data_IF_121638158515
#
_entry.id   IF_121638158515
#
_cell.length_a   1.000
_cell.length_b   1.000
_cell.length_c   1.000
_cell.angle_alpha   90.00
_cell.angle_beta   90.00
_cell.angle_gamma   90.00
#
_symmetry.space_group_name_H-M   'P 1'
#
loop_
_entity.id
_entity.type
_entity.pdbx_description
1 polymer ?
#
# COMPACT_ATOMS: atom_id res chain seq x y z
N UNK A 1 9.73 -66.28 12.05
CA UNK A 1 9.54 -65.00 12.64
C UNK A 1 8.06 -65.03 13.21
N UNK A 2 7.32 -64.87 14.66
CA UNK A 2 6.15 -64.53 15.01
C UNK A 2 5.61 -63.02 14.17
N UNK A 3 4.85 -62.53 13.52
CA UNK A 3 4.35 -62.10 12.86
C UNK A 3 3.68 -61.28 14.20
N UNK A 4 4.32 -59.56 14.58
CA UNK A 4 3.09 -59.10 15.91
C UNK A 4 2.26 -58.50 15.37
N UNK A 5 0.49 -59.08 15.49
CA UNK A 5 -0.36 -58.77 15.34
C UNK A 5 -0.41 -57.39 15.57
N UNK A 6 -0.28 -56.21 14.97
CA UNK A 6 -0.61 -54.62 15.62
C UNK A 6 -1.81 -54.94 16.67
N UNK A 7 -1.46 -54.22 18.00
CA UNK A 7 -2.47 -53.88 19.00
C UNK A 7 -3.38 -53.18 18.29
N UNK A 8 -4.73 -53.43 17.64
CA UNK A 8 -5.84 -52.71 17.70
C UNK A 8 -6.11 -51.80 18.87
N UNK A 9 -5.40 -50.34 18.64
CA UNK A 9 -5.77 -49.49 19.88
C UNK A 9 -7.32 -49.44 20.11
N UNK A 10 -7.34 -49.92 21.07
CA UNK A 10 -8.38 -50.03 22.29
C UNK A 10 -8.84 -48.52 22.12
N UNK A 11 -10.00 -48.30 21.42
CA UNK A 11 -10.98 -46.84 22.07
C UNK A 11 -11.67 -47.44 22.87
N UNK A 12 -12.25 -46.76 23.76
CA UNK A 12 -13.11 -46.84 24.76
C UNK A 12 -14.52 -46.12 23.86
N UNK A 13 -15.61 -47.22 23.83
CA UNK A 13 -16.95 -46.53 23.69
C UNK A 13 -17.42 -45.34 23.83
N UNK A 14 -16.65 -44.99 25.22
CA UNK A 14 -17.10 -43.40 25.36
C UNK A 14 -16.45 -42.28 24.51
N UNK A 15 -15.73 -42.51 23.97
CA UNK A 15 -14.47 -41.73 23.20
C UNK A 15 -15.21 -42.01 21.81
N UNK A 16 -15.89 -43.03 21.21
CA UNK A 16 -16.32 -43.04 20.15
C UNK A 16 -17.91 -42.23 20.12
N UNK A 17 -18.52 -42.37 21.02
CA UNK A 17 -19.63 -41.77 21.20
C UNK A 17 -19.88 -40.18 21.89
N UNK A 18 -18.85 -39.91 22.00
CA UNK A 18 -18.46 -38.23 22.44
C UNK A 18 -17.52 -38.00 20.84
N UNK A 19 -17.08 -38.40 20.37
CA UNK A 19 -16.53 -38.35 18.70
C UNK A 19 -18.07 -38.50 17.66
N UNK A 20 -18.99 -38.89 17.66
CA UNK A 20 -20.16 -38.59 17.36
C UNK A 20 -21.44 -37.36 17.38
N UNK A 21 -20.65 -36.79 19.00
CA UNK A 21 -21.57 -35.68 19.24
C UNK A 21 -20.99 -34.60 18.49
N UNK A 22 -19.48 -34.68 18.20
CA UNK A 22 -19.30 -33.87 17.47
C UNK A 22 -19.68 -32.65 15.96
N UNK A 23 -19.41 -31.62 16.32
CA UNK A 23 -20.64 -30.68 15.27
C UNK A 23 -19.67 -30.99 13.72
N UNK A 24 -19.93 -31.61 13.13
CA UNK A 24 -19.39 -32.49 11.48
C UNK A 24 -20.39 -32.12 10.39
N UNK A 25 -19.77 -31.25 9.66
CA UNK A 25 -20.79 -31.69 8.57
C UNK A 25 -21.51 -29.96 8.06
N UNK A 26 -22.29 -29.68 7.01
CA UNK A 26 -22.88 -28.56 6.76
C UNK A 26 -24.35 -28.28 8.05
N UNK A 27 -23.88 -27.18 8.30
CA UNK A 27 -25.19 -27.23 9.82
C UNK A 27 -26.06 -25.94 9.25
N UNK A 28 -27.20 -25.55 9.35
CA UNK A 28 -27.82 -24.84 8.76
C UNK A 28 -27.75 -23.09 9.71
N UNK A 29 -27.56 -23.26 10.60
CA UNK A 29 -27.96 -22.29 11.63
C UNK A 29 -26.97 -22.56 13.20
N UNK A 30 -26.17 -21.97 13.75
CA UNK A 30 -26.05 -21.89 15.68
C UNK A 30 -25.89 -20.45 15.71
N UNK A 31 -26.34 -19.73 17.04
CA UNK A 31 -26.55 -18.97 17.33
C UNK A 31 -26.09 -19.02 18.91
N UNK A 32 -25.11 -17.87 19.12
CA UNK A 32 -24.30 -17.75 20.39
C UNK A 32 -25.42 -16.52 20.73
N UNK A 33 -25.02 -16.43 22.52
CA UNK A 33 -25.58 -15.96 23.20
C UNK A 33 -25.58 -14.32 23.21
N UNK A 34 -24.70 -14.11 22.27
CA UNK A 34 -23.99 -12.09 21.74
C UNK A 34 -25.10 -12.37 20.33
N UNK A 35 -26.00 -13.19 19.57
CA UNK A 35 -26.20 -13.11 18.85
C UNK A 35 -25.46 -13.16 17.27
N UNK A 36 -24.68 -13.51 17.63
CA UNK A 36 -23.50 -14.18 16.57
C UNK A 36 -24.22 -14.90 15.48
N UNK A 37 -24.08 -15.18 14.44
CA UNK A 37 -24.55 -16.52 13.86
C UNK A 37 -23.51 -16.90 12.55
N UNK A 38 -23.48 -18.37 12.55
CA UNK A 38 -22.54 -19.10 11.36
C UNK A 38 -23.62 -20.46 10.68
N UNK A 39 -23.57 -20.08 9.53
CA UNK A 39 -24.05 -20.91 8.49
C UNK A 39 -22.98 -21.21 7.99
N UNK A 40 -22.44 -22.55 7.33
CA UNK A 40 -21.60 -23.27 6.98
C UNK A 40 -21.02 -24.48 7.77
N UNK A 41 -20.43 -24.96 6.88
CA UNK A 41 -19.29 -26.42 7.72
C UNK A 41 -18.52 -26.26 8.80
N UNK A 42 -19.08 -27.82 9.31
CA UNK A 42 -18.46 -27.55 10.95
C UNK A 42 -17.35 -29.04 10.23
N UNK A 43 -16.21 -29.13 11.45
CA UNK A 43 -15.25 -30.36 12.00
C UNK A 43 -15.04 -30.01 13.00
N UNK A 44 -14.98 -30.93 13.77
CA UNK A 44 -14.92 -31.39 15.08
C UNK A 44 -14.78 -29.87 16.49
N UNK A 45 -16.24 -29.99 16.09
CA UNK A 45 -16.47 -28.70 16.54
C UNK A 45 -15.95 -27.20 16.31
N UNK A 46 -15.28 -27.09 15.52
CA UNK A 46 -14.90 -25.97 15.15
C UNK A 46 -15.30 -25.70 13.38
N UNK A 47 -15.23 -24.33 13.30
CA UNK A 47 -15.89 -23.84 11.99
C UNK A 47 -14.86 -24.07 11.14
N UNK A 48 -14.89 -25.32 10.08
CA UNK A 48 -13.98 -25.37 8.98
C UNK A 48 -14.61 -25.49 7.56
N UNK A 49 -13.87 -24.93 6.57
CA UNK A 49 -14.91 -25.35 5.52
C UNK A 49 -15.41 -24.34 5.04
N UNK A 50 -16.42 -24.07 4.24
CA UNK A 50 -16.98 -22.85 3.29
C UNK A 50 -18.42 -22.59 4.43
N UNK A 51 -18.27 -21.17 4.80
CA UNK A 51 -19.40 -20.20 5.92
C UNK A 51 -19.15 -19.25 5.65
N UNK A 52 -20.26 -18.73 6.51
CA UNK A 52 -21.19 -17.35 6.10
C UNK A 52 -20.90 -17.36 7.67
N UNK A 53 -20.60 -16.02 8.49
CA UNK A 53 -20.66 -15.70 9.72
C UNK A 53 -20.64 -14.16 9.70
N UNK A 54 -22.25 -13.74 10.56
CA UNK A 54 -22.58 -12.58 10.92
C UNK A 54 -22.60 -12.08 12.45
N UNK A 55 -21.98 -11.27 12.83
CA UNK A 55 -21.62 -10.51 14.10
C UNK A 55 -22.34 -10.04 14.27
N UNK A 56 -22.92 -9.31 15.35
CA UNK A 56 -23.48 -8.58 16.16
C UNK A 56 -23.25 -7.70 15.60
N UNK A 57 -22.34 -6.88 15.45
CA UNK A 57 -21.51 -5.63 14.73
C UNK A 57 -22.05 -5.61 13.78
N UNK A 58 -23.11 -6.45 13.01
CA UNK A 58 -23.31 -5.54 11.86
C UNK A 58 -22.09 -5.80 10.69
N UNK A 59 -21.10 -6.83 10.90
CA UNK A 59 -20.04 -7.39 9.92
C UNK A 59 -21.13 -8.53 9.09
N UNK A 60 -20.31 -9.37 7.90
CA UNK A 60 -20.94 -10.29 7.86
C UNK A 60 -19.35 -10.66 7.08
N UNK A 61 -18.97 -11.86 6.66
CA UNK A 61 -17.54 -12.79 6.11
C UNK A 61 -18.43 -13.69 5.71
N UNK A 62 -17.96 -14.04 4.25
CA UNK A 62 -18.27 -15.43 3.52
C UNK A 62 -17.11 -15.71 2.76
N UNK A 63 -16.61 -16.80 2.84
CA UNK A 63 -15.62 -17.33 2.36
C UNK A 63 -15.29 -18.66 3.03
N UNK A 64 -14.07 -18.85 3.57
CA UNK A 64 -13.18 -20.52 3.85
C UNK A 64 -12.72 -20.06 5.21
N UNK A 65 -13.16 -20.85 6.25
CA UNK A 65 -12.82 -21.32 7.62
C UNK A 65 -11.41 -22.82 8.03
N UNK A 66 -10.83 -22.28 8.65
CA UNK A 66 -10.14 -23.16 9.31
C UNK A 66 -9.56 -22.82 11.00
N UNK A 67 -10.32 -24.16 11.68
CA UNK A 67 -9.86 -24.03 12.75
C UNK A 67 -10.53 -22.98 13.38
N UNK A 68 -11.84 -22.78 13.28
CA UNK A 68 -12.61 -20.84 13.79
C UNK A 68 -11.77 -19.97 13.34
N UNK A 69 -10.51 -19.54 12.42
CA UNK A 69 -10.50 -18.78 11.78
C UNK A 69 -10.53 -18.28 10.36
N UNK A 70 -11.22 -17.17 9.74
CA UNK A 70 -11.02 -16.72 8.29
C UNK A 70 -9.92 -17.45 7.63
N UNK A 71 -9.95 -18.19 6.45
CA UNK A 71 -8.93 -18.86 5.68
C UNK A 71 -8.80 -18.51 4.70
N UNK A 72 -8.17 -18.58 3.05
CA UNK A 72 -8.56 -19.15 2.12
C UNK A 72 -8.92 -17.47 1.81
N UNK A 73 -9.85 -17.70 0.61
CA UNK A 73 -10.32 -16.77 0.17
C UNK A 73 -11.86 -16.28 0.98
N UNK A 74 -12.04 -14.84 0.81
CA UNK A 74 -13.49 -14.44 1.48
C UNK A 74 -13.42 -13.23 1.61
N UNK A 75 -14.88 -12.43 2.07
CA UNK A 75 -15.16 -11.29 1.76
C UNK A 75 -15.97 -10.69 3.04
N UNK A 76 -15.76 -9.89 3.09
CA UNK A 76 -15.58 -9.05 4.08
C UNK A 76 -16.53 -7.97 4.21
N UNK A 77 -18.28 -7.70 4.29
CA UNK A 77 -19.19 -6.83 4.02
C UNK A 77 -19.74 -6.31 5.69
N UNK A 78 -20.13 -5.03 5.41
CA UNK A 78 -20.70 -4.22 6.42
C UNK A 78 -21.97 -4.08 5.89
N UNK A 79 -23.16 -4.04 6.87
CA UNK A 79 -24.49 -4.04 6.83
C UNK A 79 -24.68 -2.24 6.51
N UNK A 80 -25.70 -1.88 6.03
CA UNK A 80 -25.82 -0.07 6.39
C UNK A 80 -26.78 -0.06 6.34
N UNK A 81 -27.62 1.06 6.35
CA UNK A 81 -28.92 1.66 7.32
C UNK A 81 -30.01 0.89 6.24
N UNK A 82 -30.09 1.16 5.31
CA UNK A 82 -31.12 0.25 3.98
C UNK A 82 -31.02 -0.98 3.61
N UNK A 83 -30.48 -1.72 4.55
CA UNK A 83 -30.29 -3.56 5.06
C UNK A 83 -29.38 -3.49 3.45
N UNK A 84 -29.03 -2.88 3.06
CA UNK A 84 -27.69 -3.27 2.02
C UNK A 84 -26.48 -3.91 2.65
N UNK A 85 -25.72 -4.31 1.90
CA UNK A 85 -24.25 -4.69 2.76
C UNK A 85 -23.16 -4.00 1.56
N UNK A 86 -22.15 -3.31 2.28
CA UNK A 86 -21.10 -2.96 1.11
C UNK A 86 -20.04 -3.57 1.45
N UNK A 87 -19.26 -4.05 0.62
CA UNK A 87 -17.72 -5.10 0.95
C UNK A 87 -16.93 -4.15 1.34
N UNK A 88 -16.15 -4.45 2.20
CA UNK A 88 -15.26 -3.79 2.78
C UNK A 88 -13.98 -4.39 2.36
N UNK A 89 -13.83 -5.73 2.41
CA UNK A 89 -12.61 -6.06 1.97
C UNK A 89 -12.81 -7.73 1.12
N UNK A 90 -12.17 -7.68 -0.04
CA UNK A 90 -12.62 -9.08 -0.25
C UNK A 90 -10.99 -9.49 -1.39
N UNK A 91 -10.53 -10.54 -0.25
CA UNK A 91 -8.98 -11.06 -0.71
C UNK A 91 -9.12 -12.48 0.02
N UNK A 92 -7.53 -12.79 -0.18
CA UNK A 92 -6.81 -13.52 0.94
C UNK A 92 -6.76 -13.53 2.19
N UNK A 93 -7.28 -15.01 2.99
CA UNK A 93 -7.12 -14.54 4.88
C UNK A 93 -6.16 -15.73 4.93
N UNK A 94 -5.76 -15.41 5.88
CA UNK A 94 -4.56 -16.07 6.72
C UNK A 94 -4.58 -16.38 8.13
N UNK A 95 -5.05 -17.17 8.66
CA UNK A 95 -5.81 -17.20 10.99
C UNK A 95 -6.25 -15.63 11.09
N UNK A 96 -7.69 -15.16 10.04
CA UNK A 96 -8.23 -14.46 11.04
C UNK A 96 -7.37 -12.81 9.86
N UNK A 97 -6.68 -12.56 9.75
CA UNK A 97 -6.27 -11.88 9.48
C UNK A 97 -5.54 -11.90 7.77
N UNK A 98 -5.90 -10.52 7.29
CA UNK A 98 -5.72 -10.15 5.88
C UNK A 98 -4.28 -10.75 5.16
N UNK A 99 -4.53 -11.31 4.22
CA UNK A 99 -3.22 -12.01 3.24
C UNK A 99 -3.12 -12.23 2.02
N UNK A 100 -1.77 -12.39 1.32
CA UNK A 100 -2.04 -12.71 0.04
C UNK A 100 -2.20 -11.23 -1.18
N UNK A 101 -3.65 -11.34 -1.86
CA UNK A 101 -4.25 -10.26 -2.80
C UNK A 101 -4.98 -10.03 -2.19
N UNK A 102 -5.68 -8.66 -2.10
CA UNK A 102 -7.14 -8.08 -1.95
C UNK A 102 -7.20 -6.49 -1.88
N UNK A 103 -8.29 -6.53 -2.24
CA UNK A 103 -9.27 -5.23 -2.04
C UNK A 103 -10.09 -4.96 -1.10
N UNK A 104 -9.38 -3.81 -0.30
CA UNK A 104 -10.30 -3.41 0.47
C UNK A 104 -10.41 -1.66 0.35
N UNK A 105 -11.96 -1.64 1.31
CA UNK A 105 -12.78 -0.08 0.87
C UNK A 105 -12.65 0.37 2.05
N UNK A 106 -11.77 1.75 2.28
CA UNK A 106 -11.72 2.14 3.44
C UNK A 106 -13.66 3.19 3.55
N UNK A 107 -13.67 3.54 4.97
CA UNK A 107 -14.79 4.48 5.40
C UNK A 107 -15.07 5.83 4.51
N UNK A 108 -13.89 6.22 4.32
CA UNK A 108 -13.41 7.95 3.83
C UNK A 108 -13.55 7.35 2.16
N UNK A 109 -13.52 6.78 1.33
CA UNK A 109 -14.11 6.13 0.13
C UNK A 109 -12.54 5.89 -0.67
N UNK A 110 -11.25 5.83 0.48
CA UNK A 110 -9.98 5.33 -0.40
C UNK A 110 -10.47 3.90 -0.49
N UNK A 111 -9.93 3.32 -1.20
CA UNK A 111 -9.47 1.90 -1.69
C UNK A 111 -8.07 1.72 -2.27
N UNK A 112 -7.79 0.63 -1.31
CA UNK A 112 -6.73 -0.14 -1.96
C UNK A 112 -6.66 -1.72 -2.55
N UNK A 113 -5.92 -1.93 -3.52
CA UNK A 113 -5.47 -3.40 -3.99
C UNK A 113 -4.40 -3.60 -4.71
N UNK A 114 -3.92 -5.18 -3.72
CA UNK A 114 -2.59 -5.56 -4.01
C UNK A 114 -2.22 -6.38 -2.89
N UNK A 115 -1.03 -6.10 -2.58
CA UNK A 115 -0.64 -7.53 -1.30
C UNK A 115 -1.10 -7.36 -0.04
N UNK A 116 -1.40 -8.12 0.72
CA UNK A 116 -1.58 -8.12 2.31
C UNK A 116 -0.22 -9.05 2.97
N UNK A 117 0.32 -8.66 4.11
CA UNK A 117 0.99 -9.45 5.27
C UNK A 117 0.43 -9.61 6.23
N UNK A 118 0.32 -10.56 7.29
CA UNK A 118 -0.20 -10.29 8.15
C UNK A 118 -1.29 -9.36 9.19
N UNK A 119 -2.60 -8.78 7.88
CA UNK A 119 -2.95 -7.55 8.25
C UNK A 119 -2.58 -6.10 7.48
N UNK A 120 -1.76 -6.04 7.11
CA UNK A 120 -0.88 -5.10 6.47
C UNK A 120 -0.73 -4.72 5.14
N UNK A 121 -0.84 -3.84 4.31
CA UNK A 121 -0.38 -3.72 3.54
C UNK A 121 1.01 -4.15 2.76
N UNK A 122 1.24 -4.89 2.14
CA UNK A 122 2.74 -4.98 1.52
C UNK A 122 3.21 -5.92 0.40
N UNK A 123 4.28 -5.80 -0.16
CA UNK A 123 4.45 -6.00 -1.28
C UNK A 123 3.78 -5.23 -2.30
N UNK A 124 3.74 -5.56 -3.77
CA UNK A 124 3.47 -4.46 -5.05
C UNK A 124 1.66 -4.25 -4.61
N UNK A 125 0.92 -2.79 -4.82
CA UNK A 125 -0.40 -2.28 -5.03
C UNK A 125 -0.65 -0.77 -5.36
N UNK A 126 -1.95 -1.11 -5.11
CA UNK A 126 -2.44 0.52 -5.59
C UNK A 126 -3.21 0.82 -4.67
N UNK A 127 -3.20 2.70 -4.48
CA UNK A 127 -4.26 3.00 -3.53
C UNK A 127 -4.35 4.37 -4.06
N UNK A 128 -6.18 4.14 -3.74
CA UNK A 128 -6.86 5.70 -4.45
C UNK A 128 -7.16 6.38 -3.24
N UNK A 129 -6.70 7.46 -3.06
CA UNK A 129 -7.07 8.04 -1.92
C UNK A 129 -8.20 9.00 -2.14
N UNK A 130 -8.89 9.21 -1.21
CA UNK A 130 -10.29 10.14 -0.82
C UNK A 130 -9.92 11.53 -1.15
N UNK A 131 -8.57 11.85 -1.77
CA UNK A 131 -8.55 13.02 -1.70
C UNK A 131 -8.25 13.37 -3.31
N UNK A 132 -8.44 12.56 -3.74
CA UNK A 132 -8.58 12.11 -5.29
C UNK A 132 -6.59 11.87 -5.64
N UNK A 133 -5.96 11.67 -4.64
CA UNK A 133 -4.78 11.42 -4.94
C UNK A 133 -4.19 9.62 -5.18
N UNK A 134 -3.36 9.40 -5.95
CA UNK A 134 -3.31 7.73 -6.51
C UNK A 134 -1.98 7.08 -6.19
N UNK A 135 -1.44 6.41 -5.53
CA UNK A 135 -0.22 5.69 -5.45
C UNK A 135 -0.13 4.24 -5.86
N UNK A 136 1.14 4.20 -6.82
CA UNK A 136 0.88 2.44 -7.28
C UNK A 136 2.58 2.43 -6.95
N UNK A 137 2.75 1.41 -6.21
CA UNK A 137 3.86 1.25 -6.32
C UNK A 137 4.50 -0.41 -4.85
N UNK A 138 5.48 -0.56 -4.43
CA UNK A 138 5.70 -1.36 -3.24
C UNK A 138 5.42 -0.79 -1.77
N UNK A 139 4.74 -1.84 -1.28
CA UNK A 139 4.27 -1.45 0.07
C UNK A 139 5.11 -2.13 1.65
N UNK A 140 5.31 -1.50 2.41
CA UNK A 140 5.79 -2.41 3.20
C UNK A 140 5.30 -1.42 4.64
N UNK A 141 4.52 -3.04 5.83
CA UNK A 141 4.14 -2.64 6.92
C UNK A 141 3.09 -1.34 6.85
N UNK A 142 2.14 -0.87 5.78
CA UNK A 142 1.28 0.16 5.72
C UNK A 142 1.84 1.67 5.18
N UNK A 143 3.04 1.30 4.92
CA UNK A 143 4.11 2.36 3.92
C UNK A 143 4.45 2.06 2.82
N UNK A 144 4.47 3.69 2.06
CA UNK A 144 5.24 3.23 0.74
C UNK A 144 6.53 2.81 0.74
N UNK A 145 7.27 2.28 -0.22
CA UNK A 145 8.07 1.61 -0.29
C UNK A 145 8.96 1.53 -0.99
N UNK A 146 10.29 1.29 -1.81
CA UNK A 146 10.77 0.56 -2.56
C UNK A 146 10.48 1.53 -4.16
N UNK A 147 9.86 1.01 -5.31
CA UNK A 147 9.69 1.91 -6.14
C UNK A 147 8.42 2.09 -6.59
N UNK A 148 8.16 3.67 -6.64
CA UNK A 148 6.37 3.79 -6.68
C UNK A 148 5.88 4.86 -7.63
N UNK A 149 4.95 5.21 -8.21
CA UNK A 149 4.46 6.34 -8.53
C UNK A 149 3.16 7.06 -7.56
N UNK A 150 3.47 7.86 -7.56
CA UNK A 150 2.62 9.17 -6.91
C UNK A 150 2.02 10.18 -7.93
N UNK A 151 0.85 10.39 -7.57
CA UNK A 151 -0.05 11.38 -8.32
C UNK A 151 -0.66 12.22 -7.34
N UNK A 152 -0.60 13.37 -6.99
CA UNK A 152 -1.19 14.33 -6.45
C UNK A 152 -2.56 14.64 -6.92
N UNK A 153 -3.83 14.78 -5.97
CA UNK A 153 -4.89 15.61 -6.85
C UNK A 153 -4.61 16.54 -7.45
N UNK A 154 -3.81 17.30 -7.31
CA UNK A 154 -3.07 18.65 -8.40
C UNK A 154 -2.84 18.14 -9.68
N UNK A 155 -2.69 16.67 -9.75
CA UNK A 155 -2.45 16.33 -11.05
C UNK A 155 -0.49 15.85 -11.26
N UNK A 156 -0.17 16.74 -9.99
CA UNK A 156 2.12 16.88 -10.09
C UNK A 156 1.95 15.12 -9.71
N UNK A 157 2.98 14.90 -9.87
CA UNK A 157 3.18 13.27 -10.03
C UNK A 157 4.85 13.12 -9.73
N UNK A 158 5.66 11.76 -8.63
CA UNK A 158 6.41 11.66 -8.33
C UNK A 158 6.55 9.98 -8.61
N UNK A 159 7.67 9.83 -9.55
CA UNK A 159 8.00 8.64 -9.93
C UNK A 159 9.51 8.37 -9.29
N UNK A 160 9.66 7.03 -8.77
CA UNK A 160 10.77 6.83 -7.73
C UNK A 160 10.83 6.39 -6.56
N UNK A 161 12.13 6.19 -6.01
CA UNK A 161 12.15 5.32 -4.49
C UNK A 161 11.47 6.00 -3.65
N UNK A 162 10.60 5.18 -3.04
CA UNK A 162 10.54 5.62 -1.17
C UNK A 162 11.06 4.91 -0.26
N UNK A 163 10.71 5.61 0.53
CA UNK A 163 11.19 4.78 2.28
C UNK A 163 10.11 5.89 3.25
N UNK A 164 9.68 4.76 3.84
CA UNK A 164 8.83 5.08 5.13
C UNK A 164 7.86 6.25 4.41
N UNK A 165 7.14 6.12 3.50
CA UNK A 165 6.05 7.41 3.53
C UNK A 165 6.77 8.43 2.68
N UNK A 166 8.45 8.50 2.88
CA UNK A 166 8.94 9.66 1.87
C UNK A 166 10.06 9.14 0.84
N UNK A 167 9.61 10.41 0.11
CA UNK A 167 10.86 10.18 -1.15
C UNK A 167 12.04 10.21 -0.76
N UNK A 168 12.81 8.73 -1.58
CA UNK A 168 14.05 8.91 -1.11
C UNK A 168 14.72 8.43 -2.54
N UNK A 169 16.57 8.50 -2.61
CA UNK A 169 16.98 7.65 -3.72
C UNK A 169 16.69 8.36 -4.94
N UNK A 170 16.54 7.90 -6.23
CA UNK A 170 16.68 8.36 -7.51
C UNK A 170 14.90 8.64 -7.47
N UNK A 171 14.48 9.93 -8.37
CA UNK A 171 13.29 9.92 -8.57
C UNK A 171 13.00 11.34 -9.83
N UNK A 172 12.12 11.26 -9.89
CA UNK A 172 11.45 12.16 -11.00
C UNK A 172 10.12 12.77 -10.71
N UNK A 173 10.33 14.14 -10.49
CA UNK A 173 8.99 14.90 -10.05
C UNK A 173 8.31 15.75 -11.64
N UNK A 174 7.04 15.48 -11.84
CA UNK A 174 6.29 16.17 -12.64
C UNK A 174 5.54 17.06 -12.30
N UNK A 175 6.33 18.36 -12.53
CA UNK A 175 5.40 19.69 -12.02
C UNK A 175 4.50 20.05 -13.30
N UNK A 176 3.35 19.43 -13.39
CA UNK A 176 2.36 19.69 -14.41
C UNK A 176 1.64 20.96 -14.67
N UNK A 177 1.97 21.95 -13.69
CA UNK A 177 1.52 23.35 -13.43
C UNK A 177 1.96 23.81 -14.09
N UNK A 178 3.74 23.76 -14.15
CA UNK A 178 4.96 24.53 -14.77
C UNK A 178 5.02 23.81 -16.19
N UNK A 179 4.55 22.47 -16.68
CA UNK A 179 4.74 21.50 -17.47
C UNK A 179 6.17 21.25 -17.40
N UNK A 180 7.18 21.24 -16.18
CA UNK A 180 8.96 20.93 -16.25
C UNK A 180 8.45 19.64 -15.41
N UNK A 181 10.02 19.17 -15.43
CA UNK A 181 10.02 17.89 -14.81
C UNK A 181 11.69 17.87 -14.16
N UNK A 182 11.39 17.65 -12.97
CA UNK A 182 12.07 17.85 -12.21
C UNK A 182 13.12 16.31 -11.83
N UNK A 183 14.53 15.73 -11.88
CA UNK A 183 15.02 14.70 -12.34
C UNK A 183 16.09 15.12 -11.40
N UNK A 184 16.20 13.83 -9.87
CA UNK A 184 16.97 14.11 -9.42
C UNK A 184 17.36 13.17 -8.07
N UNK A 185 18.08 13.19 -6.77
CA UNK A 185 17.85 12.36 -5.84
C UNK A 185 17.22 13.41 -4.65
N UNK A 186 16.56 12.30 -4.29
CA UNK A 186 16.02 13.03 -3.09
C UNK A 186 15.91 12.05 -1.52
N UNK A 187 16.04 13.14 -0.39
CA UNK A 187 16.55 12.08 0.84
C UNK A 187 15.22 12.98 1.64
N UNK A 188 14.49 12.01 2.21
CA UNK A 188 13.80 12.17 3.21
C UNK A 188 12.69 13.41 2.71
N UNK A 189 12.07 13.15 1.55
CA UNK A 189 11.03 14.34 0.74
C UNK A 189 11.80 15.61 0.27
N UNK A 190 13.02 15.96 0.62
CA UNK A 190 14.05 16.87 -0.17
C UNK A 190 14.52 16.95 -1.11
N UNK A 191 14.30 17.32 -2.05
CA UNK A 191 15.51 17.11 -3.30
C UNK A 191 16.74 17.58 -3.05
N UNK A 192 17.89 17.10 -3.17
CA UNK A 192 19.23 17.21 -3.05
C UNK A 192 20.31 17.69 -4.01
N UNK A 193 20.19 17.23 -5.07
CA UNK A 193 20.60 17.71 -6.30
C UNK A 193 19.47 17.15 -7.14
N UNK A 194 19.24 18.49 -8.52
CA UNK A 194 18.60 17.74 -9.50
C UNK A 194 18.30 18.38 -11.03
N UNK A 195 18.09 18.35 -11.97
CA UNK A 195 18.13 18.57 -13.29
C UNK A 195 16.83 18.97 -13.40
N UNK A 196 16.64 20.39 -13.78
CA UNK A 196 15.43 20.73 -14.25
C UNK A 196 15.02 21.08 -16.02
N UNK A 197 14.35 20.24 -16.50
CA UNK A 197 13.78 19.89 -18.39
C UNK A 197 12.27 20.55 -18.29
N UNK A 198 11.99 21.35 -19.48
CA UNK A 198 10.53 21.23 -19.68
C UNK A 198 10.39 19.98 -20.74
N UNK A 199 8.87 20.04 -20.48
CA UNK A 199 8.18 18.59 -20.87
C UNK A 199 7.64 18.87 -22.64
N UNK A 200 7.87 18.16 -23.12
CA UNK A 200 7.85 18.65 -24.64
C UNK A 200 6.41 17.98 -25.19
N UNK A 201 5.67 16.96 -24.32
CA UNK A 201 4.18 17.04 -24.63
C UNK A 201 3.10 18.22 -23.72
N UNK A 202 3.39 18.84 -24.88
CA UNK A 202 2.53 20.67 -24.11
C UNK A 202 1.34 20.44 -24.33
N UNK A 203 0.25 19.75 -24.77
CA UNK A 203 -1.00 19.54 -25.43
C UNK A 203 -2.29 20.13 -25.03
N UNK A 204 -1.78 20.64 -23.78
CA UNK A 204 -3.09 21.51 -22.87
C UNK A 204 -2.51 23.01 -22.43
N UNK A 205 -1.41 23.78 -22.64
CA UNK A 205 -1.05 24.60 -22.27
C UNK A 205 -1.46 26.02 -23.31
N UNK A 206 -2.00 26.99 -22.76
CA UNK A 206 -2.14 27.69 -24.14
C UNK A 206 -1.12 29.02 -23.79
N UNK A 207 -0.25 28.76 -22.73
CA UNK A 207 0.96 29.84 -22.87
C UNK A 207 1.76 29.69 -22.08
N UNK A 208 3.08 29.68 -22.92
CA UNK A 208 4.20 28.80 -22.02
C UNK A 208 4.78 29.83 -21.02
N UNK A 209 5.72 29.58 -20.19
CA UNK A 209 6.18 29.69 -18.36
C UNK A 209 6.63 31.14 -18.85
N UNK A 210 6.17 31.63 -18.17
CA UNK A 210 6.97 32.94 -17.83
C UNK A 210 8.45 33.50 -17.67
N UNK A 211 8.79 32.20 -17.19
CA UNK A 211 10.17 32.47 -16.92
C UNK A 211 11.03 31.19 -17.69
N UNK A 212 11.67 31.07 -18.52
CA UNK A 212 12.12 30.26 -19.05
C UNK A 212 12.97 29.89 -17.94
N UNK A 213 13.68 28.26 -17.85
CA UNK A 213 14.65 27.80 -17.30
C UNK A 213 16.40 28.45 -17.63
N UNK A 214 16.83 29.22 -17.36
CA UNK A 214 17.91 30.08 -18.09
C UNK A 214 19.00 29.13 -18.53
N UNK A 215 19.51 29.17 -19.78
CA UNK A 215 20.23 27.84 -19.94
C UNK A 215 21.74 28.12 -19.24
N UNK A 216 22.33 26.96 -18.73
CA UNK A 216 23.68 27.25 -18.40
C UNK A 216 24.90 27.17 -19.17
N UNK A 217 24.94 28.50 -19.87
CA UNK A 217 26.33 28.60 -20.26
C UNK A 217 27.51 28.03 -19.50
N UNK A 218 28.34 27.56 -19.71
CA UNK A 218 29.64 27.87 -19.18
C UNK A 218 30.12 29.35 -19.57
N UNK A 219 30.79 30.21 -18.14
CA UNK A 219 31.20 31.41 -18.70
C UNK A 219 32.65 30.83 -19.41
N UNK A 220 33.29 31.90 -20.02
CA UNK A 220 34.17 31.50 -20.83
C UNK A 220 35.52 31.68 -19.88
N UNK A 221 36.02 30.50 -19.67
CA UNK A 221 37.33 30.53 -18.49
C UNK A 221 38.42 31.58 -18.81
N UNK A 222 38.60 32.62 -19.22
CA UNK A 222 39.35 33.26 -19.74
C UNK A 222 38.99 34.75 -19.13
N UNK A 223 38.03 34.72 -19.84
CA UNK A 223 36.92 36.27 -19.01
C UNK A 223 36.52 36.04 -17.78
N UNK A 224 36.74 34.75 -17.03
CA UNK A 224 36.62 35.27 -15.54
C UNK A 224 37.79 35.18 -15.05
N UNK A 225 38.66 34.77 -15.28
CA UNK A 225 39.78 35.03 -14.94
C UNK A 225 40.48 36.00 -14.83
N UNK A 226 40.29 37.23 -16.14
CA UNK A 226 40.38 38.66 -16.38
C UNK A 226 39.99 39.12 -15.39
N UNK A 227 38.67 39.07 -15.07
CA UNK A 227 38.22 39.38 -14.19
C UNK A 227 37.94 39.87 -12.85
N UNK A 228 38.66 38.50 -12.21
CA UNK A 228 39.21 38.11 -10.95
C UNK A 228 40.12 38.64 -10.67
N UNK A 229 41.19 39.12 -11.47
CA UNK A 229 42.30 39.80 -11.92
C UNK A 229 42.05 40.81 -11.93
N UNK A 230 41.83 41.98 -12.57
CA UNK A 230 40.88 43.08 -12.30
C UNK A 230 40.37 43.47 -11.25
N UNK A 231 39.61 42.76 -10.59
CA UNK A 231 38.82 43.06 -9.34
C UNK A 231 39.77 42.90 -8.16
N UNK A 232 40.51 42.40 -7.89
CA UNK A 232 42.02 41.98 -7.40
C UNK A 232 42.72 43.01 -7.38
N UNK A 233 43.56 43.75 -8.60
CA UNK A 233 43.90 44.76 -8.75
C UNK A 233 43.33 46.09 -8.30
N UNK A 234 42.14 46.31 -8.45
CA UNK A 234 41.15 47.41 -7.95
C UNK A 234 40.99 47.44 -6.10
N UNK A 235 41.27 46.09 -5.62
CA UNK A 235 41.43 46.19 -3.86
C UNK A 235 42.53 46.38 -3.83
N UNK A 236 43.82 46.58 -4.01
CA UNK A 236 45.02 46.81 -4.05
C UNK A 236 45.09 48.11 -4.11
N UNK A 237 45.26 48.27 -5.15
CA UNK A 237 44.83 50.14 -5.69
C UNK A 237 43.92 50.78 -4.01
N UNK A 238 42.89 50.30 -3.65
CA UNK A 238 42.22 51.23 -2.88
C UNK A 238 42.65 50.72 -1.45
N UNK A 239 43.38 50.20 -1.33
CA UNK A 239 44.11 49.71 -0.07
C UNK A 239 45.58 50.67 0.08
N UNK A 240 46.32 50.90 -0.89
CA UNK A 240 47.21 51.86 -1.29
C UNK A 240 46.72 53.24 -1.44
N UNK A 241 45.97 53.48 -1.42
CA UNK A 241 45.08 55.17 -0.70
C UNK A 241 44.16 55.32 0.53
N UNK A 242 44.96 54.09 1.25
CA UNK A 242 44.22 54.41 3.00
C UNK A 242 45.73 54.35 3.64
N UNK A 243 46.76 54.56 3.34
CA UNK A 243 47.97 54.65 3.79
C UNK A 243 48.12 56.39 3.54
#
# INVERSE_FOLDING_TARGET
MPFLKCRHKFIPFSTENEKKTYKTGLRHLLFNLECDKYIGEWKDNKKDGKGIFYTHSHFQYEGDWKHDYRHGYGILSKKQENDTYKSIYVGDWWNGKKHGQGRYHYADGSCFDGEWKNGKRNGKGECFFADGSYYFGEWKNDRFHGYGLFIQSNGNQYEGEWQFDKKHGHGKYYHLDSGQLQEGIWKNNICVCSNMTDIYYRQAVLEPTIYPIPQNKLQDPVGVYKEAENKALKKFKHQAHKK
#
